data_IF_963126708088
#
_entry.id   IF_963126708088
#
_cell.length_a   1.000
_cell.length_b   1.000
_cell.length_c   1.000
_cell.angle_alpha   90.00
_cell.angle_beta   90.00
_cell.angle_gamma   90.00
#
_symmetry.space_group_name_H-M   'P 1'
#
loop_
_entity.id
_entity.type
_entity.pdbx_description
1 polymer ?
#
# COMPACT_ATOMS: atom_id res chain seq x y z
N UNK A 1 2.56 -17.60 -5.01
CA UNK A 1 1.74 -16.16 -4.99
C UNK A 1 2.67 -15.58 -6.02
N UNK A 2 2.08 -15.14 -6.97
CA UNK A 2 2.70 -14.25 -8.27
C UNK A 2 1.77 -13.08 -8.29
N UNK A 3 2.30 -11.96 -8.28
CA UNK A 3 1.79 -10.85 -8.48
C UNK A 3 0.96 -10.45 -10.24
N UNK A 4 -0.29 -10.11 -10.55
CA UNK A 4 -0.56 -10.13 -11.35
C UNK A 4 -1.21 -8.78 -12.30
N UNK A 5 -1.69 -8.29 -10.88
CA UNK A 5 -2.39 -6.55 -11.20
C UNK A 5 -2.02 -5.78 -9.67
N UNK A 6 -1.87 -4.74 -9.55
CA UNK A 6 -1.88 -3.64 -8.90
C UNK A 6 -3.19 -2.42 -9.01
N UNK A 7 -3.72 -2.14 -7.72
CA UNK A 7 -4.73 -1.07 -7.94
C UNK A 7 -3.88 0.04 -7.03
N UNK A 8 -4.07 1.05 -7.04
CA UNK A 8 -3.29 1.85 -5.80
C UNK A 8 -4.80 3.17 -5.75
N UNK A 9 -5.09 3.49 -4.68
CA UNK A 9 -6.15 5.07 -4.79
C UNK A 9 -5.83 5.80 -3.24
N UNK A 10 -5.90 6.39 -3.51
CA UNK A 10 -5.06 7.97 -2.38
C UNK A 10 -4.23 7.72 -2.07
N UNK A 11 -2.96 7.39 -2.65
CA UNK A 11 -1.96 7.61 -1.80
C UNK A 11 -0.66 8.36 -2.44
N UNK A 12 -0.50 9.33 -1.05
CA UNK A 12 0.37 10.13 -1.20
C UNK A 12 -0.11 11.27 -3.12
N UNK A 13 0.99 11.41 -3.87
CA UNK A 13 -0.10 12.38 -5.56
C UNK A 13 -0.72 11.43 -6.05
N UNK A 14 -0.63 10.44 -6.06
CA UNK A 14 -1.44 9.25 -6.78
C UNK A 14 -3.16 8.84 -6.29
N UNK A 15 -3.66 9.23 -7.10
CA UNK A 15 -5.25 9.65 -6.79
C UNK A 15 -5.87 8.27 -7.44
N UNK A 16 -5.24 7.79 -8.26
CA UNK A 16 -6.04 6.37 -8.89
C UNK A 16 -5.37 6.10 -10.17
N UNK A 17 -4.37 4.53 -9.53
CA UNK A 17 -3.62 4.06 -11.09
C UNK A 17 -4.01 2.26 -10.93
N UNK A 18 -3.89 1.78 -11.45
CA UNK A 18 -4.40 0.34 -12.18
C UNK A 18 -2.91 -0.20 -13.27
N UNK A 19 -1.98 -0.99 -12.52
CA UNK A 19 -1.11 -1.38 -13.51
C UNK A 19 -0.89 -3.05 -13.17
N UNK A 20 -1.02 -3.38 -14.75
CA UNK A 20 -0.38 -5.21 -14.63
C UNK A 20 0.55 -5.49 -14.49
N UNK A 21 0.72 -6.35 -13.81
CA UNK A 21 2.05 -7.04 -13.71
C UNK A 21 2.72 -8.04 -14.32
N UNK A 22 3.88 -7.96 -14.98
CA UNK A 22 4.90 -8.85 -15.70
C UNK A 22 5.79 -9.43 -14.91
N UNK A 23 6.93 -10.97 -15.63
CA UNK A 23 7.59 -10.79 -14.41
C UNK A 23 8.53 -9.75 -14.37
N UNK A 24 8.92 -8.69 -15.23
CA UNK A 24 9.50 -7.77 -15.21
C UNK A 24 8.92 -6.72 -15.91
N UNK A 25 8.82 -5.42 -14.78
CA UNK A 25 8.25 -4.33 -14.43
C UNK A 25 9.12 -2.98 -14.95
N UNK A 26 9.04 -2.39 -15.51
CA UNK A 26 9.54 -1.11 -15.92
C UNK A 26 8.73 0.62 -15.87
N UNK A 27 9.32 1.00 -14.59
CA UNK A 27 8.63 2.09 -14.33
C UNK A 27 9.55 3.36 -14.66
N UNK A 28 8.88 4.13 -16.21
CA UNK A 28 9.89 5.20 -16.66
C UNK A 28 8.17 6.98 -16.47
N UNK A 29 9.08 7.39 -16.25
CA UNK A 29 8.23 8.88 -16.23
C UNK A 29 9.59 9.90 -16.01
N UNK A 30 8.66 11.08 -15.66
CA UNK A 30 10.01 12.39 -15.27
C UNK A 30 10.23 12.46 -13.76
N UNK A 31 10.96 13.33 -13.17
CA UNK A 31 11.45 12.89 -11.80
C UNK A 31 10.07 13.43 -10.71
N UNK A 32 10.19 13.07 -9.65
CA UNK A 32 8.82 12.88 -8.86
C UNK A 32 7.42 12.45 -9.76
N UNK A 33 7.37 12.32 -10.71
CA UNK A 33 6.21 11.44 -11.24
C UNK A 33 5.50 10.73 -10.78
N UNK A 34 5.64 10.02 -9.13
CA UNK A 34 4.56 8.84 -8.60
C UNK A 34 5.73 7.81 -8.38
N UNK A 35 6.85 7.56 -9.30
CA UNK A 35 7.39 5.93 -9.22
C UNK A 35 8.17 5.22 -8.52
N UNK A 36 8.39 5.97 -7.42
CA UNK A 36 8.81 5.66 -5.80
C UNK A 36 7.72 5.33 -5.38
N UNK A 37 6.48 6.56 -4.98
CA UNK A 37 5.18 5.95 -4.49
C UNK A 37 4.36 4.89 -4.92
N UNK A 38 4.81 4.41 -6.19
CA UNK A 38 4.21 3.00 -6.59
C UNK A 38 4.82 1.88 -6.10
N UNK A 39 5.79 2.13 -6.03
CA UNK A 39 6.51 0.86 -5.06
C UNK A 39 6.67 0.98 -3.38
N UNK A 40 6.62 2.21 -3.08
CA UNK A 40 6.19 2.26 -1.56
C UNK A 40 4.56 1.32 -1.17
N UNK A 41 4.02 2.36 -2.77
CA UNK A 41 2.14 1.49 -2.05
C UNK A 41 2.38 0.07 -1.71
N UNK A 42 2.90 -0.48 -2.75
CA UNK A 42 3.07 -1.52 -2.60
C UNK A 42 3.83 -2.39 -1.56
N UNK A 43 5.12 -1.89 -1.63
CA UNK A 43 5.43 -2.42 -0.14
C UNK A 43 5.09 -2.35 1.28
N UNK A 44 4.25 -1.18 1.41
CA UNK A 44 3.53 -0.97 2.61
C UNK A 44 2.26 -1.81 2.71
N UNK A 45 1.16 -1.83 1.62
CA UNK A 45 0.21 -2.96 1.75
C UNK A 45 0.88 -4.20 1.40
N UNK A 46 2.29 -4.99 0.95
CA UNK A 46 2.50 -6.50 1.38
C UNK A 46 3.10 -6.27 2.97
N UNK A 47 4.00 -5.28 4.11
CA UNK A 47 4.37 -5.17 4.64
C UNK A 47 2.82 -5.24 5.58
N UNK A 48 1.54 -4.30 5.87
CA UNK A 48 0.66 -4.33 6.72
C UNK A 48 -0.10 -6.14 6.41
N UNK A 49 -0.52 -6.42 5.54
CA UNK A 49 -0.26 -8.06 4.96
C UNK A 49 0.41 -9.06 6.14
N UNK A 50 1.67 -9.01 6.07
CA UNK A 50 2.37 -9.25 6.61
C UNK A 50 2.20 -9.20 8.56
N UNK A 51 2.07 -8.39 8.77
CA UNK A 51 2.22 -7.81 9.83
C UNK A 51 0.88 -8.27 10.80
N UNK A 52 -0.61 -8.10 9.88
CA UNK A 52 -2.00 -9.08 10.25
C UNK A 52 -1.44 -10.37 10.26
N UNK A 53 -0.88 -11.16 9.26
CA UNK A 53 -0.33 -12.61 9.07
C UNK A 53 0.15 -12.99 10.49
N UNK A 54 0.79 -12.23 11.18
CA UNK A 54 2.03 -12.40 12.30
C UNK A 54 1.17 -12.23 13.85
N UNK A 55 0.26 -11.29 14.24
CA UNK A 55 -0.61 -11.00 15.47
C UNK A 55 -1.40 -11.57 15.05
N UNK A 56 -2.54 -11.91 14.06
CA UNK A 56 -3.65 -12.78 13.80
C UNK A 56 -3.74 -14.17 14.13
N UNK A 57 -3.56 -14.55 15.05
CA UNK A 57 -3.69 -15.92 15.55
C UNK A 57 -4.20 -16.89 14.56
N UNK A 58 -5.45 -16.05 14.13
CA UNK A 58 -6.23 -17.00 13.04
C UNK A 58 -7.05 -15.97 12.07
N UNK A 59 -6.46 -15.30 11.15
CA UNK A 59 -7.26 -14.65 9.98
C UNK A 59 -8.36 -15.51 9.71
N UNK A 60 -9.38 -15.24 10.22
CA UNK A 60 -10.88 -14.90 9.93
C UNK A 60 -11.42 -14.22 8.81
N UNK A 61 -11.91 -14.53 7.93
CA UNK A 61 -12.31 -13.18 6.92
C UNK A 61 -13.11 -12.28 8.00
N UNK A 62 -12.39 -10.99 7.69
CA UNK A 62 -12.78 -9.48 8.32
C UNK A 62 -11.59 -8.71 7.92
N UNK A 63 -11.83 -7.42 8.49
CA UNK A 63 -11.29 -6.59 8.45
C UNK A 63 -10.18 -6.60 9.95
N UNK A 64 -9.48 -6.32 10.03
CA UNK A 64 -8.35 -6.07 10.75
C UNK A 64 -7.44 -4.96 11.70
N UNK A 65 -7.45 -4.55 12.71
CA UNK A 65 -6.97 -3.46 13.30
C UNK A 65 -5.64 -3.78 13.58
N UNK A 66 -4.28 -3.37 13.30
CA UNK A 66 -2.71 -3.13 13.71
C UNK A 66 -2.53 -1.92 14.57
N UNK A 67 -1.99 -1.63 15.57
CA UNK A 67 -1.05 -0.53 15.72
C UNK A 67 0.03 -0.11 14.97
N UNK A 68 0.36 0.95 14.60
CA UNK A 68 1.47 1.40 14.00
C UNK A 68 3.04 1.19 14.56
N UNK A 69 3.21 0.66 15.59
CA UNK A 69 3.97 -0.11 16.12
C UNK A 69 4.50 -1.91 15.75
N UNK A 70 2.99 -2.56 15.38
CA UNK A 70 3.19 -4.09 14.95
C UNK A 70 3.47 -3.95 13.54
N UNK A 71 3.60 -2.28 12.59
CA UNK A 71 3.73 -2.79 11.13
C UNK A 71 5.49 -3.06 11.07
N UNK A 72 5.72 -4.21 10.50
CA UNK A 72 7.10 -4.61 9.73
C UNK A 72 7.43 -3.80 8.83
N UNK A 73 7.04 -3.13 8.05
CA UNK A 73 7.29 -2.07 7.44
C UNK A 73 6.72 -1.11 7.47
N UNK A 74 7.47 0.60 7.62
CA UNK A 74 6.78 2.09 7.46
C UNK A 74 7.65 2.51 6.63
N UNK A 75 7.06 3.06 5.07
CA UNK A 75 8.07 3.47 4.24
C UNK A 75 8.28 4.92 4.47
N UNK A 76 7.92 5.54 5.78
CA UNK A 76 8.25 6.93 5.55
C UNK A 76 8.41 7.32 6.79
N UNK A 77 8.90 8.09 7.63
CA UNK A 77 8.85 8.37 9.32
C UNK A 77 8.04 9.60 9.50
N UNK A 78 6.95 9.52 8.55
CA UNK A 78 5.67 10.30 9.25
C UNK A 78 4.51 9.54 8.24
N UNK A 79 4.08 8.49 9.08
CA UNK A 79 2.75 7.69 8.44
C UNK A 79 1.61 7.82 8.05
N UNK A 80 1.49 8.88 8.65
CA UNK A 80 0.18 9.87 8.45
C UNK A 80 -0.06 10.93 6.99
N UNK A 81 1.35 11.14 6.69
CA UNK A 81 1.64 11.93 5.33
C UNK A 81 1.20 10.72 4.26
N UNK A 82 0.95 9.71 3.96
CA UNK A 82 0.91 8.67 3.27
C UNK A 82 -0.59 8.92 2.30
N UNK A 83 -1.66 9.71 2.84
CA UNK A 83 -2.71 10.00 2.27
C UNK A 83 -2.89 10.93 1.26
N UNK A 84 -3.65 10.86 0.09
CA UNK A 84 -3.46 11.82 -0.86
C UNK A 84 -4.12 13.06 -0.63
N UNK A 85 -2.88 14.25 -0.26
CA UNK A 85 -2.90 15.62 -0.29
C UNK A 85 -3.46 16.00 0.75
N UNK A 86 -3.35 15.23 1.66
CA UNK A 86 -3.54 15.77 3.24
C UNK A 86 -3.14 14.59 4.06
N UNK A 87 -3.24 14.79 4.96
CA UNK A 87 -3.08 13.82 6.42
C UNK A 87 -4.12 12.90 6.33
N UNK A 88 -3.60 10.97 6.87
CA UNK A 88 -4.41 10.33 7.21
C UNK A 88 -5.27 10.89 8.35
N UNK A 89 -6.53 10.63 8.81
CA UNK A 89 -7.68 10.79 9.85
C UNK A 89 -8.44 9.63 10.05
N UNK A 90 -9.02 9.41 10.88
CA UNK A 90 -9.73 7.95 11.00
C UNK A 90 -11.46 8.49 10.33
N UNK A 91 -11.94 9.80 10.14
CA UNK A 91 -12.80 9.96 8.98
C UNK A 91 -12.40 10.49 7.92
N UNK A 92 -11.43 10.41 7.41
CA UNK A 92 -10.86 11.04 6.15
C UNK A 92 -10.39 9.48 5.19
N UNK A 93 -11.01 9.78 3.54
CA UNK A 93 -10.45 9.22 2.39
C UNK A 93 -9.35 7.87 2.91
N UNK A 94 -9.82 6.69 3.28
CA UNK A 94 -8.33 6.02 3.13
C UNK A 94 -7.43 5.60 1.93
N UNK A 95 -6.77 5.37 2.42
CA UNK A 95 -5.75 4.82 1.25
C UNK A 95 -6.49 2.84 1.27
N UNK A 96 -5.85 3.37 -0.65
CA UNK A 96 -6.49 1.52 -0.90
C UNK A 96 -5.94 1.23 -2.00
N UNK A 97 -5.14 -0.13 -1.55
CA UNK A 97 -4.11 -0.58 -2.84
C UNK A 97 -4.98 -2.18 -2.86
N UNK A 98 -5.16 -2.61 -3.62
CA UNK A 98 -5.73 -3.72 -4.04
C UNK A 98 -4.47 -4.95 -4.87
N UNK A 99 -4.09 -5.76 -4.06
CA UNK A 99 -3.10 -6.71 -4.43
C UNK A 99 -3.89 -7.97 -5.32
N UNK A 100 -3.50 -8.17 -6.59
CA UNK A 100 -4.57 -9.27 -7.48
C UNK A 100 -2.97 -10.82 -7.60
N UNK A 101 -3.21 -11.92 -6.91
CA UNK A 101 -2.23 -12.68 -7.25
C UNK A 101 -2.92 -13.70 -7.56
N UNK A 102 -1.83 -14.62 -8.65
CA UNK A 102 -2.24 -15.78 -9.14
C UNK A 102 -1.38 -17.41 -8.34
#
# INVERSE_FOLDING_TARGET
MILNKVIIRKYKQIKHTSLDISEINILIGANNSGKISILQALQFSIGCAKSIKLHALKLQSGSYTISIDELLYIPTSDIFSLGNGRILSENSNPINVKLFAV
#
